data_IF_319213343245
#
_entry.id   IF_319213343245
#
_cell.length_a   1.000
_cell.length_b   1.000
_cell.length_c   1.000
_cell.angle_alpha   90.00
_cell.angle_beta   90.00
_cell.angle_gamma   90.00
#
_symmetry.space_group_name_H-M   'P 1'
#
loop_
_entity.id
_entity.type
_entity.pdbx_description
1 polymer ?
#
# COMPACT_ATOMS: atom_id res chain seq x y z
N UNK A 1 -17.11 10.07 7.23
CA UNK A 1 -15.54 10.25 6.78
C UNK A 1 -15.96 11.19 5.65
N UNK A 2 -15.78 12.62 5.45
CA UNK A 2 -15.81 13.39 4.49
C UNK A 2 -14.97 12.66 3.19
N UNK A 3 -14.94 13.21 1.63
CA UNK A 3 -14.07 12.85 0.88
C UNK A 3 -12.58 12.92 1.12
N UNK A 4 -12.25 13.62 1.43
CA UNK A 4 -11.01 14.74 1.90
C UNK A 4 -10.10 13.61 3.19
N UNK A 5 -10.78 12.66 3.87
CA UNK A 5 -10.25 12.04 5.15
C UNK A 5 -10.10 10.59 4.91
N UNK A 6 -9.06 9.86 5.22
CA UNK A 6 -8.55 8.14 4.64
C UNK A 6 -9.40 7.50 5.46
N UNK A 7 -9.57 6.17 4.99
CA UNK A 7 -10.52 5.20 5.60
C UNK A 7 -9.68 4.00 6.35
N UNK A 8 -9.56 3.31 7.35
CA UNK A 8 -9.10 2.17 7.85
C UNK A 8 -9.61 1.15 7.16
N UNK A 9 -9.05 0.26 6.40
CA UNK A 9 -9.26 -0.84 6.03
C UNK A 9 -8.54 -2.12 7.07
N UNK A 10 -9.21 -3.55 6.64
CA UNK A 10 -8.45 -4.27 7.43
C UNK A 10 -8.32 -5.62 6.38
N UNK A 11 -7.56 -6.39 5.96
CA UNK A 11 -7.88 -8.12 5.57
C UNK A 11 -7.50 -9.23 6.44
N UNK A 12 -8.48 -9.83 6.30
CA UNK A 12 -8.02 -11.13 7.34
C UNK A 12 -7.82 -12.23 6.69
N UNK A 13 -6.78 -12.28 7.18
CA UNK A 13 -6.02 -13.59 6.17
C UNK A 13 -5.10 -15.07 7.03
N UNK A 14 -5.15 -16.21 7.10
CA UNK A 14 -4.71 -16.87 7.35
C UNK A 14 -3.38 -17.42 6.41
N UNK A 15 -2.18 -16.55 7.16
CA UNK A 15 -0.41 -17.05 6.66
C UNK A 15 -0.43 -18.38 7.84
N UNK A 16 0.37 -19.14 6.51
CA UNK A 16 1.55 -20.34 7.52
C UNK A 16 2.64 -19.94 8.47
N UNK A 17 3.10 -20.57 8.68
CA UNK A 17 4.49 -20.08 9.43
C UNK A 17 5.59 -19.47 8.26
N UNK A 18 5.87 -18.50 8.09
CA UNK A 18 6.94 -18.13 7.38
C UNK A 18 6.86 -16.58 7.03
N UNK A 19 7.99 -15.60 6.35
CA UNK A 19 7.97 -14.48 5.85
C UNK A 19 7.73 -13.85 4.83
N UNK A 20 6.42 -12.60 5.24
CA UNK A 20 6.02 -12.59 3.84
C UNK A 20 6.15 -10.63 3.84
N UNK A 21 5.90 -10.76 2.65
CA UNK A 21 6.02 -9.09 2.09
C UNK A 21 4.53 -8.86 1.65
N UNK A 22 3.83 -7.94 2.51
CA UNK A 22 2.25 -8.30 2.60
C UNK A 22 2.69 -5.92 2.23
N UNK A 23 1.33 -5.77 1.24
CA UNK A 23 1.29 -4.45 0.48
C UNK A 23 -0.12 -3.97 0.25
N UNK A 24 -0.52 -3.21 0.31
CA UNK A 24 -1.99 -3.13 0.13
C UNK A 24 -1.35 -1.52 -1.46
N UNK A 25 -2.73 -1.52 -1.76
CA UNK A 25 -2.97 -0.58 -3.59
C UNK A 25 -4.49 0.05 -3.34
N UNK A 26 -4.75 1.18 -2.48
CA UNK A 26 -5.80 1.80 -2.99
C UNK A 26 -6.14 2.14 -4.69
N UNK A 27 -7.73 2.16 -4.56
CA UNK A 27 -7.60 3.08 -6.40
C UNK A 27 -9.02 4.06 -6.15
N UNK A 28 -8.90 4.87 -6.25
CA UNK A 28 -9.98 6.58 -6.13
C UNK A 28 -11.25 5.89 -7.10
N UNK A 29 -12.16 6.55 -6.55
CA UNK A 29 -13.62 7.37 -7.31
C UNK A 29 -13.64 7.59 -8.81
N UNK A 30 -12.48 7.96 -9.18
CA UNK A 30 -11.99 8.19 -10.60
C UNK A 30 -11.32 6.98 -11.55
N UNK A 31 -10.92 5.91 -11.12
CA UNK A 31 -9.93 5.14 -11.26
C UNK A 31 -9.06 4.85 -11.23
N UNK A 32 -8.22 6.18 -10.35
CA UNK A 32 -6.47 6.20 -10.10
C UNK A 32 -6.00 4.95 -9.13
N UNK A 33 -5.36 4.57 -9.81
CA UNK A 33 -4.70 3.63 -8.63
C UNK A 33 -3.39 3.70 -8.11
N UNK A 34 -2.82 3.54 -7.18
CA UNK A 34 -1.66 3.44 -7.10
C UNK A 34 -0.47 2.67 -7.50
N UNK A 35 0.46 3.15 -8.07
CA UNK A 35 2.03 2.57 -8.91
C UNK A 35 2.39 1.48 -8.39
N UNK A 36 2.82 0.59 -8.69
CA UNK A 36 3.65 -0.38 -8.64
C UNK A 36 5.10 0.28 -7.72
N UNK A 37 5.90 0.86 -8.71
CA UNK A 37 6.82 1.74 -8.10
C UNK A 37 6.73 3.10 -8.33
N UNK A 38 7.52 4.12 -7.68
CA UNK A 38 7.31 5.68 -7.26
C UNK A 38 7.92 6.22 -8.91
N UNK A 39 7.10 7.07 -9.10
CA UNK A 39 7.42 8.06 -10.22
C UNK A 39 8.96 9.10 -9.77
N UNK A 40 10.10 8.67 -9.94
CA UNK A 40 11.38 9.47 -9.92
C UNK A 40 11.62 10.82 -10.11
N UNK A 41 11.51 11.34 -9.60
CA UNK A 41 11.72 13.17 -9.85
C UNK A 41 12.97 13.55 -8.39
N UNK A 42 13.37 14.90 -8.95
CA UNK A 42 14.58 15.20 -8.56
C UNK A 42 14.21 15.34 -7.03
N UNK A 43 13.45 16.07 -6.85
CA UNK A 43 13.51 16.88 -5.16
C UNK A 43 12.84 15.77 -4.53
N UNK A 44 12.49 14.29 -4.82
CA UNK A 44 11.85 12.99 -3.84
C UNK A 44 10.03 13.18 -3.86
N UNK A 45 9.54 13.95 -4.03
CA UNK A 45 8.18 13.74 -3.94
C UNK A 45 7.51 13.26 -4.26
N UNK A 46 6.13 12.63 -3.60
CA UNK A 46 4.85 12.27 -3.85
C UNK A 46 5.18 10.80 -4.04
N UNK A 47 5.39 10.37 -3.39
CA UNK A 47 5.80 8.34 -3.54
C UNK A 47 4.93 7.86 -2.69
N UNK A 48 3.55 7.62 -3.98
CA UNK A 48 2.37 6.48 -3.34
C UNK A 48 2.45 5.40 -4.00
N UNK A 49 3.64 4.47 -4.07
CA UNK A 49 4.16 3.61 -4.47
C UNK A 49 3.66 2.12 -3.37
N UNK A 50 3.09 1.10 -4.17
CA UNK A 50 3.01 -0.06 -3.28
C UNK A 50 3.49 -0.54 -2.61
N UNK A 51 4.76 -0.92 -3.36
CA UNK A 51 5.97 -1.61 -3.26
C UNK A 51 7.15 -1.21 -2.09
N UNK A 52 7.13 0.24 -2.45
CA UNK A 52 8.29 0.85 -1.65
C UNK A 52 7.53 0.69 0.00
N UNK A 53 6.29 0.97 -0.01
CA UNK A 53 5.77 0.64 1.09
C UNK A 53 4.97 -0.53 1.56
N UNK A 54 5.55 -1.42 1.62
CA UNK A 54 5.56 -3.03 1.60
C UNK A 54 5.84 -3.02 3.51
N UNK A 55 5.58 -4.13 4.17
CA UNK A 55 6.10 -4.49 5.40
C UNK A 55 6.23 -5.68 5.08
N UNK A 56 7.25 -6.07 5.88
CA UNK A 56 7.54 -7.63 6.43
C UNK A 56 7.36 -8.19 7.40
N UNK A 57 6.54 -9.13 7.08
CA UNK A 57 6.17 -9.57 8.50
C UNK A 57 6.46 -10.96 8.72
N UNK A 58 6.55 -11.13 9.98
CA UNK A 58 7.48 -12.81 10.11
C UNK A 58 6.04 -13.09 11.36
N UNK A 59 5.37 -14.84 10.69
CA UNK A 59 3.89 -15.03 11.31
C UNK A 59 5.44 -16.24 12.07
N UNK A 60 5.08 -16.80 12.85
CA UNK A 60 6.04 -17.47 14.08
C UNK A 60 5.19 -18.74 14.18
#
# INVERSE_FOLDING_TARGET
MGKYAWRQFVLQAQLPKGTYTLASRATDVKGNAQPETRGENQSGYNNTSWADHAVTVTVA
#
